data_IF_882832855293
#
_entry.id   IF_882832855293
#
_cell.length_a   1.000
_cell.length_b   1.000
_cell.length_c   1.000
_cell.angle_alpha   90.00
_cell.angle_beta   90.00
_cell.angle_gamma   90.00
#
_symmetry.space_group_name_H-M   'P 1'
#
loop_
_entity.id
_entity.type
_entity.pdbx_description
1 polymer ?
#
# COMPACT_ATOMS: atom_id res chain seq x y z
N UNK A 1 -10.04 -4.75 -4.51
CA UNK A 1 -9.75 -4.70 -3.20
C UNK A 1 -8.88 -5.88 -3.49
N UNK A 2 -8.35 -6.06 -2.63
CA UNK A 2 -7.54 -7.66 -2.01
C UNK A 2 -8.83 -8.31 -1.75
N UNK A 3 -8.93 -9.92 -1.92
CA UNK A 3 -9.76 -10.23 -1.90
C UNK A 3 -9.72 -10.73 -0.19
N UNK A 4 -10.51 -11.62 0.42
CA UNK A 4 -10.33 -12.77 1.83
C UNK A 4 -9.33 -13.20 1.97
N UNK A 5 -9.45 -14.27 1.03
CA UNK A 5 -8.30 -15.48 0.79
C UNK A 5 -6.88 -14.87 0.02
N UNK A 6 -6.63 -14.10 -0.30
CA UNK A 6 -5.30 -13.41 -0.31
C UNK A 6 -4.77 -12.99 1.08
N UNK A 7 -5.66 -12.34 1.63
CA UNK A 7 -5.07 -11.73 3.35
C UNK A 7 -4.74 -13.04 3.80
N UNK A 8 -5.65 -14.11 3.57
CA UNK A 8 -5.27 -15.24 4.44
C UNK A 8 -4.38 -16.08 4.03
N UNK A 9 -3.33 -15.51 3.29
CA UNK A 9 -2.43 -16.19 2.67
C UNK A 9 -1.25 -15.22 3.23
N UNK A 10 -1.52 -14.61 3.91
CA UNK A 10 -0.30 -13.53 4.55
C UNK A 10 -0.25 -13.81 5.92
N UNK A 11 1.45 -13.56 6.41
CA UNK A 11 1.86 -14.39 7.23
C UNK A 11 1.31 -13.14 8.61
N UNK A 12 1.03 -13.50 9.71
CA UNK A 12 -0.03 -12.67 10.96
C UNK A 12 0.90 -11.01 10.76
N UNK A 13 2.14 -10.69 10.42
CA UNK A 13 2.60 -9.49 10.53
C UNK A 13 2.10 -8.76 9.35
N UNK A 14 2.02 -9.09 8.05
CA UNK A 14 1.73 -8.92 6.56
C UNK A 14 0.66 -8.78 6.66
N UNK A 15 -0.76 -9.64 7.46
CA UNK A 15 -2.13 -9.75 7.19
C UNK A 15 -2.34 -8.21 8.35
N UNK A 16 -1.84 -8.32 9.58
CA UNK A 16 -1.82 -6.81 9.92
C UNK A 16 -1.79 -5.47 9.40
N UNK A 17 -0.65 -5.36 8.89
CA UNK A 17 -0.27 -4.11 7.81
C UNK A 17 -1.42 -4.32 6.54
N UNK A 18 -1.68 -5.17 5.92
CA UNK A 18 -2.52 -5.73 4.64
C UNK A 18 -3.92 -4.85 4.85
N UNK A 19 -4.45 -5.28 6.35
CA UNK A 19 -5.87 -4.80 6.64
C UNK A 19 -5.83 -3.58 7.54
N UNK A 20 -4.45 -2.87 8.06
CA UNK A 20 -4.64 -1.54 8.91
C UNK A 20 -4.86 -0.29 7.31
N UNK A 21 -4.06 -1.38 6.01
CA UNK A 21 -3.79 -0.29 5.13
C UNK A 21 -4.79 0.15 4.23
N UNK A 22 -5.61 -0.92 4.51
CA UNK A 22 -6.82 -1.04 3.93
C UNK A 22 -7.83 -0.23 4.89
N UNK A 23 -8.02 -0.05 5.91
CA UNK A 23 -8.97 0.76 6.87
C UNK A 23 -7.96 2.36 6.98
N UNK A 24 -6.91 2.29 6.62
CA UNK A 24 -6.56 3.56 6.92
C UNK A 24 -7.27 4.23 5.80
N UNK A 25 -6.81 3.72 4.48
CA UNK A 25 -7.16 4.19 3.00
C UNK A 25 -8.58 4.08 2.98
N UNK A 26 -9.45 3.85 3.30
CA UNK A 26 -10.95 3.99 3.59
C UNK A 26 -10.89 5.14 4.75
N UNK A 27 -10.63 5.10 5.84
CA UNK A 27 -10.51 6.61 6.05
C UNK A 27 -10.52 7.64 5.68
N UNK A 28 -9.39 7.99 4.77
CA UNK A 28 -8.44 8.71 4.46
C UNK A 28 -9.32 9.45 3.20
N UNK A 29 -9.78 8.28 2.40
CA UNK A 29 -10.99 8.88 1.31
C UNK A 29 -12.51 9.14 1.55
N UNK A 30 -12.88 9.30 2.38
CA UNK A 30 -14.20 9.44 2.81
C UNK A 30 -14.79 8.21 2.30
N UNK A 31 -14.30 6.95 2.58
CA UNK A 31 -14.76 5.76 2.53
C UNK A 31 -14.70 5.38 0.91
N UNK A 32 -14.17 5.82 0.26
CA UNK A 32 -14.34 5.66 -1.31
C UNK A 32 -13.28 4.67 -2.05
N UNK A 33 -12.37 4.28 -1.31
CA UNK A 33 -11.02 3.70 -1.34
C UNK A 33 -10.59 2.83 -1.10
N UNK A 34 -10.43 1.53 -1.50
CA UNK A 34 -9.74 0.60 -0.81
C UNK A 34 -8.91 -0.01 -2.45
N UNK A 35 -7.71 -0.91 -1.50
CA UNK A 35 -6.61 -0.79 -2.53
C UNK A 35 -6.55 -1.77 -3.10
N UNK A 36 -6.06 -1.96 -4.88
CA UNK A 36 -5.81 -3.18 -5.21
C UNK A 36 -4.60 -4.16 -4.94
N UNK A 37 -4.70 -5.87 -5.01
CA UNK A 37 -4.08 -6.25 -4.59
C UNK A 37 -2.08 -6.12 -4.54
N UNK A 38 -1.88 -5.94 -5.65
CA UNK A 38 -0.51 -5.37 -6.02
C UNK A 38 -0.40 -3.84 -5.62
N UNK A 39 -1.08 -2.50 -5.31
CA UNK A 39 -0.69 -1.82 -4.40
C UNK A 39 -0.52 -2.02 -2.68
N UNK A 40 -1.50 -3.16 -2.47
CA UNK A 40 -1.27 -3.77 -0.92
C UNK A 40 0.02 -4.57 -0.85
N UNK A 41 0.33 -5.51 -1.84
CA UNK A 41 1.56 -6.23 -1.85
C UNK A 41 3.07 -5.16 -1.61
N UNK A 42 2.90 -4.46 -2.86
CA UNK A 42 3.89 -3.47 -2.98
C UNK A 42 4.29 -2.56 -1.15
N UNK A 43 2.97 -1.97 -0.58
CA UNK A 43 3.12 -1.64 0.48
C UNK A 43 3.33 -2.71 1.69
N UNK A 44 3.16 -3.95 1.55
CA UNK A 44 3.73 -4.80 2.34
C UNK A 44 5.03 -4.82 2.50
N UNK A 45 5.58 -5.35 1.11
CA UNK A 45 6.72 -5.27 1.01
C UNK A 45 7.73 -4.26 1.33
N UNK A 46 6.86 -2.75 1.16
CA UNK A 46 7.80 -1.77 1.93
C UNK A 46 7.68 -1.71 3.43
N UNK A 47 6.61 -2.23 3.89
CA UNK A 47 6.87 -1.69 5.27
C UNK A 47 7.36 -2.94 6.41
N UNK A 48 7.67 -3.92 5.45
CA UNK A 48 8.32 -5.20 5.96
C UNK A 48 10.33 -5.03 5.25
N UNK A 49 10.88 -4.06 4.87
CA UNK A 49 12.05 -3.73 4.77
C UNK A 49 12.26 -4.13 3.59
N UNK A 50 11.07 -4.74 2.97
CA UNK A 50 11.93 -5.55 1.44
C UNK A 50 11.44 -4.68 -0.01
N UNK A 51 11.98 -3.93 -1.16
CA UNK A 51 11.99 -3.49 -2.17
C UNK A 51 11.12 -4.10 -3.40
N UNK A 52 10.65 -3.26 -4.31
CA UNK A 52 9.41 -3.81 -4.54
C UNK A 52 9.92 -2.82 -6.02
N UNK A 53 9.26 -3.58 -7.47
CA UNK A 53 9.43 -3.00 -8.61
C UNK A 53 7.88 -3.03 -8.89
N UNK A 54 7.20 -2.29 -9.16
CA UNK A 54 6.16 -1.85 -9.19
C UNK A 54 5.89 -1.56 -11.60
N UNK A 55 5.97 -2.82 -12.01
CA UNK A 55 5.42 -2.59 -13.48
C UNK A 55 4.43 -2.66 -13.86
N UNK A 56 3.18 -1.70 -14.11
CA UNK A 56 2.03 -1.67 -13.92
C UNK A 56 2.13 0.07 -14.99
N UNK A 57 0.75 0.08 -16.05
CA UNK A 57 0.86 1.25 -17.27
C UNK A 57 0.31 3.12 -16.40
N UNK A 58 0.53 3.95 -16.94
CA UNK A 58 -0.31 4.99 -16.37
C UNK A 58 -1.80 4.84 -16.02
N UNK A 59 -2.31 6.09 -15.08
CA UNK A 59 -3.79 5.66 -14.77
C UNK A 59 -4.07 4.56 -13.32
N UNK A 60 -3.00 3.49 -13.68
CA UNK A 60 -3.27 2.07 -12.07
C UNK A 60 -3.27 2.93 -11.02
N UNK A 61 -3.00 3.95 -10.66
CA UNK A 61 -3.07 4.37 -9.04
C UNK A 61 -1.86 4.03 -8.92
N UNK A 62 -0.13 3.84 -9.59
CA UNK A 62 1.27 3.98 -8.54
C UNK A 62 0.95 4.50 -7.40
N UNK A 63 1.14 5.72 -7.21
CA UNK A 63 0.68 6.88 -6.35
C UNK A 63 0.56 5.68 -4.95
N UNK A 64 -0.70 5.36 -4.40
CA UNK A 64 -1.00 4.72 -3.78
C UNK A 64 -0.29 3.86 -3.41
N UNK A 65 0.64 3.21 -4.08
CA UNK A 65 2.05 2.46 -3.25
C UNK A 65 2.70 3.16 -2.32
N UNK A 66 3.13 4.74 -2.88
CA UNK A 66 3.75 5.38 -2.49
C UNK A 66 3.19 5.98 -1.00
N UNK A 67 1.90 6.62 -1.05
CA UNK A 67 1.13 6.55 -0.08
C UNK A 67 0.73 5.86 1.10
N UNK A 68 0.34 4.76 0.86
CA UNK A 68 -0.31 3.59 2.09
C UNK A 68 1.30 3.53 2.96
N UNK A 69 2.45 3.62 2.72
CA UNK A 69 3.45 2.93 3.79
C UNK A 69 3.66 4.66 4.48
N UNK A 70 3.62 5.72 3.96
CA UNK A 70 3.77 7.32 4.88
C UNK A 70 2.24 7.17 5.62
N UNK A 71 0.96 6.50 4.90
CA UNK A 71 0.03 6.27 5.69
C UNK A 71 0.03 5.74 7.45
N UNK A 72 0.56 4.49 7.15
CA UNK A 72 0.84 3.48 7.91
C UNK A 72 1.80 3.53 9.20
N UNK A 73 2.51 3.96 8.86
CA UNK A 73 3.65 4.88 10.02
C UNK A 73 4.47 6.46 10.08
N UNK A 74 3.33 7.01 10.39
CA UNK A 74 3.72 8.32 10.54
C UNK A 74 5.20 8.60 10.78
N UNK A 75 5.80 8.40 11.68
CA UNK A 75 6.80 8.15 12.25
C UNK A 75 8.01 8.15 11.61
N UNK A 76 7.94 7.86 10.53
CA UNK A 76 9.03 7.50 9.40
C UNK A 76 9.16 7.57 8.13
N UNK A 77 10.22 9.07 7.34
CA UNK A 77 10.33 9.67 6.36
C UNK A 77 10.36 9.38 4.98
N UNK A 78 8.97 9.25 4.63
CA UNK A 78 8.58 9.13 3.06
C UNK A 78 9.43 10.13 1.77
N UNK A 79 10.40 9.40 1.14
CA UNK A 79 10.77 10.31 0.31
C UNK A 79 10.71 9.93 -1.31
N UNK A 80 9.88 10.50 -2.03
CA UNK A 80 9.15 10.65 -3.29
C UNK A 80 10.43 10.89 -4.73
N UNK A 81 10.93 10.22 -4.73
CA UNK A 81 11.84 11.01 -6.17
C UNK A 81 11.14 10.81 -7.50
N UNK A 82 10.97 12.06 -8.16
CA UNK A 82 10.53 12.05 -9.21
C UNK A 82 11.52 12.91 -10.54
N UNK A 83 11.74 12.79 -11.72
CA UNK A 83 12.41 13.49 -12.93
C UNK A 83 11.39 14.53 -13.29
N UNK A 84 9.91 14.79 -12.93
CA UNK A 84 9.13 16.00 -13.11
C UNK A 84 9.34 16.87 -12.14
N UNK A 85 9.73 18.21 -12.68
CA UNK A 85 9.67 19.48 -11.89
C UNK A 85 8.21 19.67 -11.38
#
# INVERSE_FOLDING_TARGET
APTYEYLDTLNTEENVIGVKCCILIWLASEFRIIPRKYQLEATIATLTGRDSLIDVGTGYGKTLCMILPALYDPRHLSIIISPLK
#
